data_IF_593119674817
#
_entry.id   IF_593119674817
#
_cell.length_a   1.000
_cell.length_b   1.000
_cell.length_c   1.000
_cell.angle_alpha   90.00
_cell.angle_beta   90.00
_cell.angle_gamma   90.00
#
_symmetry.space_group_name_H-M   'P 1'
#
loop_
_entity.id
_entity.type
_entity.pdbx_description
1 polymer ?
#
# COMPACT_ATOMS: atom_id res chain seq x y z
N UNK A 1 14.87 28.11 9.01
CA UNK A 1 15.63 26.88 9.03
C UNK A 1 14.67 25.90 10.16
N UNK A 2 13.76 25.14 10.39
CA UNK A 2 13.74 24.41 11.63
C UNK A 2 13.83 23.08 10.96
N UNK A 3 14.45 22.16 11.52
CA UNK A 3 15.29 20.99 11.02
C UNK A 3 13.39 20.30 11.86
N UNK A 4 12.49 19.53 11.47
CA UNK A 4 11.64 18.74 11.04
C UNK A 4 12.32 17.49 12.26
N UNK A 5 11.67 17.66 13.55
CA UNK A 5 11.78 16.58 14.36
C UNK A 5 11.65 15.28 13.65
N UNK A 6 12.78 14.73 13.56
CA UNK A 6 13.00 13.46 12.96
C UNK A 6 11.91 12.46 13.93
N UNK A 7 10.58 12.22 13.32
CA UNK A 7 9.19 11.58 14.23
C UNK A 7 10.30 10.06 13.88
N UNK A 8 10.44 9.60 15.20
CA UNK A 8 11.06 8.05 15.36
C UNK A 8 10.24 7.31 13.83
N UNK A 9 10.63 6.19 13.30
CA UNK A 9 9.82 5.50 12.64
C UNK A 9 9.28 4.45 13.60
N UNK A 10 8.30 3.87 12.95
CA UNK A 10 7.11 2.80 14.16
C UNK A 10 8.30 1.78 14.13
N UNK A 11 8.64 1.08 12.76
CA UNK A 11 9.44 0.23 12.44
C UNK A 11 10.76 0.10 13.24
N UNK A 12 11.81 0.91 13.88
CA UNK A 12 12.71 1.38 14.70
C UNK A 12 12.76 0.75 16.30
N UNK A 13 13.80 -0.29 16.67
CA UNK A 13 13.85 -0.85 17.17
C UNK A 13 13.16 -2.59 17.44
N UNK A 14 12.53 -2.40 16.66
CA UNK A 14 11.84 -3.52 16.42
C UNK A 14 12.11 -4.51 16.02
N UNK A 15 11.94 -6.24 16.24
CA UNK A 15 12.37 -7.68 15.98
C UNK A 15 11.10 -7.85 14.31
N UNK A 16 11.14 -7.32 14.02
CA UNK A 16 10.79 -7.75 12.28
C UNK A 16 10.98 -9.45 11.98
N UNK A 17 10.14 -10.35 12.18
CA UNK A 17 10.59 -11.50 11.23
C UNK A 17 9.60 -11.67 10.35
N UNK A 18 8.80 -11.92 9.96
CA UNK A 18 8.19 -11.65 8.74
C UNK A 18 8.71 -10.73 7.87
N UNK A 19 9.03 -11.16 6.15
CA UNK A 19 9.21 -10.53 5.34
C UNK A 19 8.09 -9.28 4.64
N UNK A 20 6.82 -9.22 5.42
CA UNK A 20 5.77 -8.29 5.09
C UNK A 20 6.22 -7.40 6.10
N UNK A 21 6.31 -7.21 7.19
CA UNK A 21 7.37 -6.03 8.62
C UNK A 21 8.22 -5.93 7.80
N UNK A 22 8.95 -6.65 7.84
CA UNK A 22 10.58 -5.63 6.82
C UNK A 22 10.22 -5.51 5.64
N UNK A 23 9.71 -5.74 4.61
CA UNK A 23 9.20 -4.80 3.59
C UNK A 23 8.79 -3.59 3.97
N UNK A 24 7.60 -3.32 4.65
CA UNK A 24 7.05 -2.49 4.82
C UNK A 24 8.31 -1.29 5.87
N UNK A 25 8.83 -1.98 6.65
CA UNK A 25 9.68 -1.03 7.08
C UNK A 25 11.10 -0.46 6.05
N UNK A 26 11.14 -1.30 5.20
CA UNK A 26 11.86 -0.56 4.83
C UNK A 26 11.62 0.30 3.45
N UNK A 27 10.44 0.57 3.44
CA UNK A 27 9.96 1.61 2.38
C UNK A 27 9.14 2.93 4.13
N UNK A 28 9.23 2.58 5.06
CA UNK A 28 8.70 3.37 6.49
C UNK A 28 8.92 4.63 5.76
N UNK A 29 10.29 5.57 5.60
CA UNK A 29 11.21 6.42 5.56
C UNK A 29 10.75 7.01 4.49
N UNK A 30 11.19 6.39 3.48
CA UNK A 30 10.71 6.83 1.73
C UNK A 30 9.07 7.18 1.49
N UNK A 31 8.42 6.92 2.28
CA UNK A 31 7.19 7.04 2.11
C UNK A 31 6.49 8.14 2.73
N UNK A 32 6.98 8.07 4.26
CA UNK A 32 7.03 9.62 4.87
C UNK A 32 7.51 10.87 4.49
N UNK A 33 8.77 10.83 3.90
CA UNK A 33 9.70 11.71 2.98
C UNK A 33 8.71 11.84 1.56
N UNK A 34 8.01 11.78 1.50
CA UNK A 34 7.28 11.44 0.02
C UNK A 34 8.41 11.57 -0.98
N UNK A 35 9.41 10.58 -1.17
CA UNK A 35 10.19 9.94 -2.15
C UNK A 35 9.77 9.08 -2.97
N UNK A 36 9.29 7.96 -2.12
CA UNK A 36 8.58 6.85 -2.55
C UNK A 36 6.73 7.12 -2.27
N UNK A 37 5.75 6.60 -3.20
CA UNK A 37 4.75 6.76 -2.93
C UNK A 37 4.16 5.17 -3.01
N UNK A 38 3.94 4.06 -2.31
CA UNK A 38 3.89 2.30 -2.59
C UNK A 38 2.64 2.49 -2.36
N UNK A 39 2.03 1.35 -2.98
CA UNK A 39 0.76 1.09 -2.93
C UNK A 39 0.85 -1.04 -2.41
N UNK A 40 0.31 -0.69 -1.48
CA UNK A 40 0.34 -2.37 -0.99
C UNK A 40 -1.17 -3.29 -1.54
N UNK A 41 -1.10 -4.49 -2.17
CA UNK A 41 -2.07 -5.22 -2.26
C UNK A 41 -2.31 -6.17 -1.26
N UNK A 42 -3.61 -6.28 -0.01
CA UNK A 42 -3.49 -7.61 0.13
C UNK A 42 -4.96 -8.55 0.07
N UNK A 43 -4.55 -9.60 0.07
CA UNK A 43 -5.69 -10.30 -0.26
C UNK A 43 -5.71 -11.30 1.29
N UNK A 44 -7.29 -11.72 2.20
CA UNK A 44 -6.83 -12.14 2.84
C UNK A 44 -8.70 -12.18 3.99
N UNK A 45 -8.65 -13.18 4.59
CA UNK A 45 -9.60 -13.17 5.64
C UNK A 45 -10.17 -12.44 6.41
N UNK A 46 -10.94 -11.51 6.65
CA UNK A 46 -11.37 -10.61 7.58
C UNK A 46 -12.07 -11.46 8.99
N UNK A 47 -12.31 -10.89 9.94
CA UNK A 47 -12.54 -11.74 11.05
C UNK A 47 -14.19 -12.30 10.79
N UNK A 48 -14.86 -11.65 10.00
CA UNK A 48 -16.34 -12.75 9.49
C UNK A 48 -16.34 -14.16 8.47
N UNK A 49 -14.85 -14.09 8.17
CA UNK A 49 -14.23 -15.43 7.85
C UNK A 49 -14.69 -14.89 6.34
N UNK A 50 -14.77 -13.75 5.68
CA UNK A 50 -15.29 -13.55 4.68
C UNK A 50 -13.44 -12.92 4.14
N UNK A 51 -13.10 -13.71 1.79
CA UNK A 51 -12.16 -13.30 2.03
C UNK A 51 -12.29 -11.81 1.10
N UNK A 52 -11.08 -10.92 1.34
CA UNK A 52 -11.68 -9.79 0.93
C UNK A 52 -9.70 -9.12 0.64
N UNK A 53 -9.79 -8.24 -0.78
CA UNK A 53 -8.60 -7.70 -0.67
C UNK A 53 -8.80 -6.23 -0.92
N UNK A 54 -7.54 -5.70 -0.70
CA UNK A 54 -7.37 -3.88 -1.06
C UNK A 54 -6.11 -3.76 -1.54
N UNK A 55 -6.13 -2.40 -2.10
CA UNK A 55 -4.84 -2.06 -2.32
C UNK A 55 -4.89 -0.38 -1.92
N UNK A 56 -3.79 -0.31 -0.71
CA UNK A 56 -4.16 0.70 0.09
C UNK A 56 -2.53 1.54 -0.13
N UNK A 57 -3.41 2.39 -0.12
CA UNK A 57 -1.83 3.94 -0.22
C UNK A 57 -1.31 3.67 1.33
N UNK A 58 0.09 3.71 0.84
CA UNK A 58 0.92 3.42 2.15
C UNK A 58 1.21 4.61 2.81
N UNK A 59 1.66 5.48 2.24
CA UNK A 59 1.87 6.64 2.76
C UNK A 59 0.78 7.29 3.23
N UNK A 60 -0.29 7.39 2.80
CA UNK A 60 -1.53 7.61 3.14
C UNK A 60 -1.70 7.10 4.56
N UNK A 61 -2.08 5.69 4.43
CA UNK A 61 -2.30 4.86 5.71
C UNK A 61 -1.09 5.06 6.96
N UNK A 62 -0.20 5.71 6.68
CA UNK A 62 1.12 6.07 7.80
C UNK A 62 0.75 7.10 8.59
N UNK A 63 -0.29 7.86 8.30
CA UNK A 63 -0.59 9.26 8.70
C UNK A 63 -1.99 8.92 9.23
N UNK A 64 -2.69 7.89 9.03
CA UNK A 64 -3.85 7.61 9.33
C UNK A 64 -4.27 6.47 10.48
N UNK A 65 -2.96 5.97 10.83
CA UNK A 65 -2.81 4.82 11.31
C UNK A 65 -1.93 4.62 11.95
N UNK A 66 -1.84 3.91 13.58
CA UNK A 66 -0.83 4.02 14.34
C UNK A 66 0.06 2.46 14.02
N UNK A 67 1.15 3.20 13.29
CA UNK A 67 1.96 1.95 12.88
C UNK A 67 2.68 0.96 13.44
N UNK A 68 2.71 1.54 14.52
CA UNK A 68 3.75 0.64 15.73
C UNK A 68 2.98 -0.59 16.42
N UNK A 69 1.27 -0.52 16.12
CA UNK A 69 0.54 -1.55 16.43
C UNK A 69 0.71 -2.78 15.52
N UNK A 70 0.61 -2.44 14.62
CA UNK A 70 1.39 -3.30 13.03
C UNK A 70 2.82 -3.58 12.94
N UNK A 71 3.52 -3.06 13.53
CA UNK A 71 5.24 -3.44 13.49
C UNK A 71 5.35 -4.15 14.58
N UNK A 72 5.18 -4.29 16.12
CA UNK A 72 4.74 -4.80 16.91
C UNK A 72 3.96 -6.07 17.00
N UNK A 73 3.41 -6.51 15.60
CA UNK A 73 2.15 -7.77 15.53
C UNK A 73 1.04 -7.63 16.55
N UNK A 74 0.54 -6.41 17.41
CA UNK A 74 -0.30 -6.35 18.16
C UNK A 74 -1.61 -6.34 17.32
N UNK A 75 -1.64 -6.00 15.67
CA UNK A 75 -2.73 -5.70 14.92
C UNK A 75 -2.44 -6.00 13.40
N UNK A 76 -3.18 -6.55 13.23
CA UNK A 76 -2.90 -6.81 11.53
C UNK A 76 -3.97 -5.88 10.17
N UNK A 77 -2.58 -5.81 9.48
CA UNK A 77 -2.81 -4.66 8.61
C UNK A 77 -3.77 -5.19 7.60
N UNK A 78 -5.21 -5.06 7.76
CA UNK A 78 -6.35 -5.24 6.58
C UNK A 78 -6.88 -4.91 5.97
N UNK A 79 -7.50 -5.03 4.47
CA UNK A 79 -8.56 -4.59 3.66
C UNK A 79 -9.85 -3.76 4.42
N UNK A 80 -9.78 -2.53 3.95
CA UNK A 80 -10.54 -1.27 4.46
C UNK A 80 -11.72 -1.33 3.01
N UNK A 81 -12.86 -0.71 3.31
CA UNK A 81 -13.94 0.03 2.56
C UNK A 81 -13.18 1.07 2.21
N UNK A 82 -12.81 2.19 2.77
CA UNK A 82 -11.92 3.31 2.32
C UNK A 82 -10.43 3.13 2.00
N UNK A 83 -9.81 1.71 1.08
CA UNK A 83 -8.82 2.13 0.68
C UNK A 83 -9.10 2.33 -0.74
N UNK A 84 -8.23 2.52 -1.51
CA UNK A 84 -8.11 2.67 -2.96
C UNK A 84 -8.84 1.78 -3.74
N UNK A 85 -8.50 0.59 -3.65
CA UNK A 85 -9.79 0.00 -3.80
C UNK A 85 -9.65 -1.30 -2.88
N UNK A 86 -10.90 -1.93 -2.73
CA UNK A 86 -11.56 -2.89 -1.98
C UNK A 86 -12.78 -3.91 -2.24
N UNK A 87 -12.28 -5.37 -2.12
CA UNK A 87 -13.55 -6.43 -2.94
C UNK A 87 -13.60 -7.30 -1.90
N UNK A 88 -14.43 -7.46 -1.76
CA UNK A 88 -15.24 -8.53 -0.74
C UNK A 88 -15.74 -9.64 -2.22
N UNK A 89 -15.24 -10.70 -1.39
CA UNK A 89 -15.22 -11.68 -2.72
C UNK A 89 -16.29 -12.84 -2.72
N UNK A 90 -16.48 -13.25 -1.41
CA UNK A 90 -17.69 -13.97 -0.87
C UNK A 90 -18.99 -12.77 -0.87
N UNK A 91 -19.18 -11.58 -1.61
CA UNK A 91 -20.42 -10.92 -1.21
C UNK A 91 -20.36 -9.89 -3.09
N UNK A 92 -19.56 -10.15 -3.72
CA UNK A 92 -19.55 -9.56 -4.54
C UNK A 92 -19.27 -7.75 -4.61
N UNK A 93 -18.73 -7.07 -3.78
CA UNK A 93 -19.10 -6.04 -3.17
C UNK A 93 -17.44 -5.37 -3.20
N UNK A 94 -17.54 -4.18 -4.18
CA UNK A 94 -16.72 -3.10 -4.55
C UNK A 94 -16.69 -2.08 -3.81
N UNK A 95 -15.60 -0.94 -3.40
CA UNK A 95 -15.16 0.55 -3.47
C UNK A 95 -14.28 0.86 -4.34
N UNK A 96 -14.19 2.12 -4.68
CA UNK A 96 -12.57 2.14 -5.20
C UNK A 96 -12.70 4.11 -4.70
N UNK A 97 -11.80 4.53 -3.72
CA UNK A 97 -11.91 5.81 -3.14
C UNK A 97 -9.85 6.27 -3.41
N UNK A 98 -10.46 7.68 -4.22
CA UNK A 98 -9.14 8.65 -3.62
C UNK A 98 -8.74 8.75 -3.10
N UNK A 99 -7.15 9.10 -2.84
CA UNK A 99 -6.70 9.28 -1.16
C UNK A 99 -5.81 10.76 -1.36
N UNK A 100 -5.38 11.58 -0.51
CA UNK A 100 -4.47 13.00 -1.19
C UNK A 100 -2.89 12.28 -1.79
N UNK A 101 -2.27 10.69 -2.25
CA UNK A 101 -1.73 10.82 -3.62
C UNK A 101 -1.94 10.25 -4.33
N UNK A 102 -3.41 9.50 -4.35
CA UNK A 102 -4.05 8.63 -5.95
C UNK A 102 -5.23 9.48 -5.97
N UNK A 103 -5.44 9.45 -7.26
CA UNK A 103 -6.66 8.81 -8.26
C UNK A 103 -7.05 7.45 -8.99
N UNK A 104 -8.18 7.02 -8.59
CA UNK A 104 -8.79 5.90 -8.71
C UNK A 104 -9.07 5.96 -9.75
N UNK A 105 -8.58 5.13 -11.15
CA UNK A 105 -9.21 4.72 -12.89
C UNK A 105 -9.77 3.85 -12.70
N UNK A 106 -11.28 3.49 -12.49
CA UNK A 106 -11.47 1.79 -12.62
C UNK A 106 -12.79 2.14 -14.08
N UNK A 107 -12.33 1.93 -15.30
CA UNK A 107 -12.88 2.15 -16.06
C UNK A 107 -12.75 0.68 -16.68
N UNK A 108 -14.09 0.20 -17.40
CA UNK A 108 -14.61 -1.04 -17.84
C UNK A 108 -13.15 -1.52 -19.23
N UNK A 109 -13.24 -0.76 -19.83
CA UNK A 109 -11.85 -0.87 -20.70
C UNK A 109 -10.52 -1.06 -20.25
N UNK A 110 -9.99 -0.39 -19.35
CA UNK A 110 -8.77 -0.24 -18.53
C UNK A 110 -8.02 -1.18 -17.83
N UNK A 111 -9.16 -1.45 -17.15
CA UNK A 111 -9.36 -2.29 -15.82
C UNK A 111 -9.09 -1.20 -14.45
N UNK A 112 -8.16 -1.71 -13.67
CA UNK A 112 -7.97 -0.82 -12.39
C UNK A 112 -6.43 -0.18 -12.37
N UNK A 113 -6.63 1.02 -12.64
CA UNK A 113 -5.26 1.78 -12.68
C UNK A 113 -5.22 3.12 -11.19
N UNK A 114 -3.83 3.07 -11.06
CA UNK A 114 -3.78 4.02 -10.07
C UNK A 114 -3.26 5.29 -10.39
N UNK A 115 -3.69 6.64 -10.30
CA UNK A 115 -2.71 8.23 -10.70
C UNK A 115 -1.99 8.56 -10.02
N UNK A 116 -1.04 8.51 -9.66
CA UNK A 116 0.15 8.70 -8.83
C UNK A 116 -0.56 10.88 -9.11
N UNK A 117 -0.87 11.52 -7.78
CA UNK A 117 -1.24 12.68 -8.15
C UNK A 117 -0.02 13.98 -7.97
N UNK A 118 1.05 13.79 -7.69
CA UNK A 118 2.32 14.50 -8.05
C UNK A 118 2.73 14.73 -9.08
N UNK A 119 2.85 13.78 -10.07
CA UNK A 119 3.42 13.53 -11.13
C UNK A 119 2.33 13.03 -12.33
N UNK A 120 1.49 12.96 -12.02
CA UNK A 120 0.42 12.47 -12.98
C UNK A 120 0.45 11.13 -13.64
N UNK A 121 1.75 9.96 -13.04
CA UNK A 121 2.24 9.04 -14.12
C UNK A 121 0.87 7.48 -13.38
N UNK A 122 0.73 6.76 -14.35
CA UNK A 122 -0.47 5.82 -14.29
C UNK A 122 0.59 4.41 -13.43
N UNK A 123 -0.22 3.53 -12.45
CA UNK A 123 0.12 2.57 -12.29
C UNK A 123 -0.48 1.71 -12.44
N UNK A 124 -0.46 0.39 -13.20
CA UNK A 124 -1.04 -0.55 -13.78
C UNK A 124 -1.07 -1.78 -12.91
N UNK A 125 -2.03 -1.86 -12.04
CA UNK A 125 -1.98 -3.24 -11.19
C UNK A 125 -2.41 -4.52 -11.81
N UNK A 126 -2.49 -4.43 -12.98
CA UNK A 126 -2.91 -5.64 -13.69
C UNK A 126 -1.67 -6.89 -13.24
N UNK A 127 -1.90 -7.88 -13.03
CA UNK A 127 -0.29 -8.98 -13.10
C UNK A 127 0.30 -9.63 -14.21
N UNK A 128 -0.10 -9.18 -15.47
CA UNK A 128 0.05 -9.57 -16.59
C UNK A 128 0.36 -8.47 -17.52
N UNK A 129 0.78 -7.34 -16.92
CA UNK A 129 1.32 -5.62 -17.73
C UNK A 129 2.33 -5.47 -16.95
N UNK A 130 3.49 -4.92 -17.62
CA UNK A 130 4.01 -3.61 -16.96
C UNK A 130 3.54 -2.71 -16.12
N UNK A 131 4.05 -2.52 -15.17
CA UNK A 131 3.09 -1.76 -13.67
C UNK A 131 3.65 0.43 -14.50
N UNK A 132 4.23 0.26 -15.25
CA UNK A 132 4.13 1.72 -15.17
C UNK A 132 5.38 1.95 -15.02
N UNK A 133 6.09 3.67 -15.30
CA UNK A 133 7.28 4.49 -15.67
C UNK A 133 7.11 4.45 -14.06
N UNK A 134 8.59 4.43 -13.48
CA UNK A 134 9.40 4.77 -12.23
C UNK A 134 8.32 3.41 -10.85
N UNK A 135 7.87 2.39 -11.59
CA UNK A 135 7.28 1.36 -10.68
C UNK A 135 7.58 0.10 -11.02
N UNK A 136 7.80 -0.40 -9.85
CA UNK A 136 8.21 -1.92 -9.61
C UNK A 136 6.79 -2.27 -8.96
N UNK A 137 7.11 -3.48 -9.37
CA UNK A 137 5.79 -4.52 -8.77
C UNK A 137 6.98 -5.98 -7.97
N UNK A 138 6.40 -6.05 -6.97
CA UNK A 138 7.11 -6.94 -6.04
C UNK A 138 6.32 -7.40 -5.16
N UNK A 139 6.08 -8.80 -5.59
CA UNK A 139 5.27 -10.31 -4.50
C UNK A 139 5.68 -10.41 -3.54
N UNK A 140 5.24 -10.25 -2.57
CA UNK A 140 6.06 -10.55 -1.11
C UNK A 140 5.60 -12.09 -0.37
N UNK A 141 6.70 -12.74 -0.38
CA UNK A 141 6.01 -13.84 0.32
C UNK A 141 5.75 -13.93 1.45
N UNK A 142 4.66 -14.18 2.51
CA UNK A 142 4.61 -13.80 3.96
C UNK A 142 3.49 -14.84 4.51
N UNK A 143 3.58 -15.17 5.80
CA UNK A 143 2.88 -16.57 6.49
C UNK A 143 1.65 -15.78 6.95
N UNK A 144 1.70 -14.57 7.22
CA UNK A 144 0.41 -13.73 7.32
C UNK A 144 -0.74 -13.10 6.38
N UNK A 145 -0.57 -13.28 5.28
CA UNK A 145 -1.69 -13.11 4.39
C UNK A 145 -2.14 -13.96 3.64
N UNK A 146 -3.02 -14.34 2.72
CA UNK A 146 -2.94 -15.42 1.38
C UNK A 146 -2.45 -14.58 0.44
N UNK A 147 -2.47 -13.30 -0.11
CA UNK A 147 -1.21 -12.44 -1.19
C UNK A 147 -1.11 -11.32 -0.65
N UNK A 148 0.30 -10.85 -1.26
CA UNK A 148 0.31 -9.58 -1.38
C UNK A 148 1.67 -9.13 -2.05
N UNK A 149 1.09 -7.91 -2.45
CA UNK A 149 2.30 -7.36 -3.87
C UNK A 149 2.13 -6.09 -2.91
N UNK A 150 3.35 -5.22 -3.10
CA UNK A 150 3.87 -3.79 -3.16
C UNK A 150 4.19 -3.56 -4.55
N UNK A 151 3.71 -2.40 -5.13
CA UNK A 151 4.12 -1.63 -5.89
C UNK A 151 4.80 -0.05 -5.59
N UNK A 152 6.03 -0.57 -6.22
CA UNK A 152 6.73 1.41 -5.21
C UNK A 152 6.99 1.83 -6.33
N UNK A 153 6.55 3.77 -5.98
CA UNK A 153 6.47 4.28 -7.11
C UNK A 153 7.02 5.39 -6.77
N UNK A 154 8.51 5.36 -7.62
CA UNK A 154 9.74 6.31 -7.17
C UNK A 154 8.97 8.08 -7.69
N UNK A 155 8.23 8.83 -6.57
CA UNK A 155 8.23 10.57 -6.67
C UNK A 155 9.26 10.97 -6.48
N UNK A 156 9.65 11.69 -8.08
CA UNK A 156 11.06 12.72 -8.16
C UNK A 156 11.46 12.36 -9.63
N UNK A 157 12.06 13.40 -9.90
CA UNK A 157 13.36 13.57 -11.26
C UNK A 157 14.06 12.50 -10.94
N UNK A 158 14.20 11.99 -11.98
CA UNK A 158 15.84 11.05 -12.37
C UNK A 158 16.95 12.20 -11.98
N UNK A 159 18.20 11.25 -11.50
CA UNK A 159 19.02 12.53 -11.64
C UNK A 159 19.72 12.83 -12.60
#
# INVERSE_FOLDING_TARGET
MASASQKLLASTGKELKDNFLQALAEREEANRDGKLSSIIYIRDYNSRHQEVSAYIDYAYRLTTDDFEAYFSGKKRLLPRKTDLSFYNWNKNVVSSNPSPNYEVIAENSCGLLFKNKMDGKIINVNPKVYPGDNTTRTPVKTNLYLHMVIYDHIVGREP
#
